data_IF_471754160554
#
_entry.id   IF_471754160554
#
_cell.length_a   1.000
_cell.length_b   1.000
_cell.length_c   1.000
_cell.angle_alpha   90.00
_cell.angle_beta   90.00
_cell.angle_gamma   90.00
#
_symmetry.space_group_name_H-M   'P 1'
#
loop_
_entity.id
_entity.type
_entity.pdbx_description
1 polymer ?
#
# COMPACT_ATOMS: atom_id res chain seq x y z
N UNK A 1 -14.15 -40.94 -21.35
CA UNK A 1 -13.86 -40.90 -19.52
C UNK A 1 -14.80 -40.01 -18.97
N UNK A 2 -16.19 -39.76 -18.52
CA UNK A 2 -17.22 -39.24 -18.21
C UNK A 2 -16.67 -38.14 -17.01
N UNK A 3 -16.94 -37.34 -16.58
CA UNK A 3 -16.58 -36.00 -15.61
C UNK A 3 -18.14 -35.98 -15.41
N UNK A 4 -18.83 -36.28 -14.14
CA UNK A 4 -20.08 -36.32 -13.90
C UNK A 4 -19.75 -35.02 -12.77
N UNK A 5 -20.60 -33.99 -13.25
CA UNK A 5 -20.82 -33.17 -12.58
C UNK A 5 -21.83 -32.65 -11.57
N UNK A 6 -21.67 -32.95 -10.40
CA UNK A 6 -22.26 -33.14 -9.41
C UNK A 6 -22.57 -31.69 -8.57
N UNK A 7 -23.85 -31.06 -9.35
CA UNK A 7 -24.40 -29.47 -8.79
C UNK A 7 -24.48 -29.82 -7.11
N UNK A 8 -23.43 -29.76 -6.57
CA UNK A 8 -23.73 -28.80 -5.14
C UNK A 8 -24.29 -27.82 -4.66
N UNK A 9 -25.70 -27.58 -4.91
CA UNK A 9 -26.02 -26.33 -4.03
C UNK A 9 -26.53 -26.27 -2.56
N UNK A 10 -25.08 -25.46 -1.88
CA UNK A 10 -25.66 -25.57 -0.55
C UNK A 10 -27.08 -24.65 -0.61
N UNK A 11 -27.62 -24.67 0.67
CA UNK A 11 -28.33 -23.63 0.90
C UNK A 11 -28.04 -22.16 1.42
N UNK A 12 -28.49 -21.59 0.48
CA UNK A 12 -28.58 -19.77 1.30
C UNK A 12 -28.76 -19.71 2.63
N UNK A 13 -28.05 -19.27 3.51
CA UNK A 13 -28.70 -18.52 5.10
C UNK A 13 -29.23 -17.26 4.49
N UNK A 14 -29.93 -16.57 4.99
CA UNK A 14 -30.92 -15.86 4.58
C UNK A 14 -30.22 -14.75 5.69
N UNK A 15 -29.43 -14.04 4.31
CA UNK A 15 -28.48 -12.75 4.46
C UNK A 15 -29.75 -11.39 4.96
N UNK A 16 -30.25 -11.59 6.86
CA UNK A 16 -30.69 -10.04 7.15
C UNK A 16 -30.28 -9.37 6.18
N UNK A 17 -31.60 -8.39 5.73
CA UNK A 17 -31.35 -7.11 4.80
C UNK A 17 -30.75 -6.39 5.12
N UNK A 18 -29.96 -5.88 4.42
CA UNK A 18 -28.70 -5.09 4.62
C UNK A 18 -29.26 -3.66 4.02
N UNK A 19 -28.93 -2.72 4.46
CA UNK A 19 -29.51 -1.97 3.63
C UNK A 19 -28.85 -1.54 2.60
N UNK A 20 -29.64 -1.70 1.39
CA UNK A 20 -28.98 -1.97 0.36
C UNK A 20 -28.49 -0.60 -0.75
N UNK A 21 -29.41 0.46 -0.19
CA UNK A 21 -28.81 2.28 -0.33
C UNK A 21 -28.73 3.05 0.40
N UNK A 22 -28.03 4.38 -0.14
CA UNK A 22 -27.95 5.33 1.25
C UNK A 22 -28.96 5.99 1.21
N UNK A 23 -30.09 5.78 0.91
CA UNK A 23 -31.71 5.95 1.25
C UNK A 23 -32.02 5.52 2.76
N UNK A 24 -31.95 4.26 2.63
CA UNK A 24 -32.04 3.45 3.59
C UNK A 24 -31.39 3.66 4.63
N UNK A 25 -30.31 4.24 5.22
CA UNK A 25 -29.23 4.12 6.24
C UNK A 25 -29.87 4.95 7.28
N UNK A 26 -29.83 4.99 8.55
CA UNK A 26 -29.92 5.96 9.82
C UNK A 26 -29.43 7.35 9.71
N UNK A 27 -29.71 8.50 10.12
CA UNK A 27 -29.15 9.60 10.22
C UNK A 27 -27.77 9.53 10.63
N UNK A 28 -27.79 8.63 11.97
CA UNK A 28 -26.48 8.65 12.63
C UNK A 28 -26.09 7.42 12.90
N UNK A 29 -24.85 7.04 12.82
CA UNK A 29 -24.11 5.91 12.54
C UNK A 29 -23.25 5.77 14.07
N UNK A 30 -23.02 4.53 14.52
CA UNK A 30 -21.64 4.05 15.52
C UNK A 30 -20.41 4.77 15.03
N UNK A 31 -19.87 4.60 13.90
CA UNK A 31 -18.30 4.58 13.38
C UNK A 31 -18.93 4.68 12.04
N UNK A 32 -18.25 6.00 11.18
CA UNK A 32 -18.13 5.82 9.88
C UNK A 32 -16.88 5.31 9.07
N UNK A 33 -16.43 4.42 8.41
CA UNK A 33 -15.17 4.09 7.82
C UNK A 33 -15.23 4.64 6.00
N UNK A 34 -14.56 5.77 5.84
CA UNK A 34 -14.64 6.05 4.10
C UNK A 34 -13.34 5.45 3.48
N UNK A 35 -13.48 4.37 2.58
CA UNK A 35 -12.47 3.47 2.26
C UNK A 35 -12.86 2.38 2.23
N UNK A 36 -12.94 1.57 1.10
CA UNK A 36 -13.02 -0.05 1.30
C UNK A 36 -11.72 -0.58 0.58
N UNK A 37 -10.94 -0.04 1.05
CA UNK A 37 -9.19 -0.78 0.51
C UNK A 37 -8.74 -1.28 2.16
N UNK A 38 -7.89 -2.19 2.13
CA UNK A 38 -7.51 -2.90 3.14
C UNK A 38 -7.46 -2.04 4.24
N UNK A 39 -6.79 -1.18 4.38
CA UNK A 39 -6.99 0.12 5.75
C UNK A 39 -8.38 -0.13 6.12
N UNK A 40 -9.13 0.40 5.76
CA UNK A 40 -10.51 1.07 5.88
C UNK A 40 -11.35 -0.50 6.49
N UNK A 41 -11.25 -1.24 5.75
CA UNK A 41 -11.81 -2.60 6.18
C UNK A 41 -11.15 -3.13 7.44
N UNK A 42 -10.27 -3.13 7.73
CA UNK A 42 -9.29 -3.37 8.87
C UNK A 42 -9.48 -3.01 9.99
N UNK A 43 -9.59 -1.49 9.64
CA UNK A 43 -10.65 -0.36 10.57
C UNK A 43 -12.27 -0.92 10.96
N UNK A 44 -12.55 -1.24 10.34
CA UNK A 44 -13.92 -1.23 10.10
C UNK A 44 -14.11 -2.73 10.42
N UNK A 45 -13.39 -3.81 10.35
CA UNK A 45 -13.61 -5.21 10.96
C UNK A 45 -13.04 -4.87 12.46
N UNK A 46 -12.26 -4.04 12.61
CA UNK A 46 -11.85 -4.01 14.60
C UNK A 46 -13.04 -3.01 15.32
N UNK A 47 -13.42 -2.14 14.71
CA UNK A 47 -14.47 -1.82 15.45
C UNK A 47 -15.32 -2.61 15.46
N UNK A 48 -15.91 -3.40 14.40
CA UNK A 48 -17.00 -4.65 14.81
C UNK A 48 -16.30 -5.71 16.01
N UNK A 49 -15.11 -5.97 16.45
CA UNK A 49 -15.05 -6.52 16.95
C UNK A 49 -14.99 -5.64 18.67
N UNK A 50 -15.17 -4.37 18.73
CA UNK A 50 -15.19 -3.66 19.63
C UNK A 50 -16.55 -3.28 19.81
N UNK A 51 -17.18 -4.44 19.03
CA UNK A 51 -19.05 -4.18 19.51
C UNK A 51 -19.79 -3.21 18.61
N UNK A 52 -18.81 -2.53 17.89
CA UNK A 52 -19.84 -1.05 17.16
C UNK A 52 -20.23 -1.49 15.84
N UNK A 53 -21.32 -1.06 15.51
CA UNK A 53 -21.78 -1.24 14.14
C UNK A 53 -21.62 -0.57 12.82
N UNK A 54 -19.94 -0.51 12.25
CA UNK A 54 -19.80 0.72 11.56
C UNK A 54 -20.31 0.41 10.01
N UNK A 55 -20.60 1.54 9.70
CA UNK A 55 -20.58 1.70 7.90
C UNK A 55 -19.32 2.04 7.61
N UNK A 56 -19.11 1.03 6.38
CA UNK A 56 -17.76 1.49 5.55
C UNK A 56 -18.68 1.99 4.27
N UNK A 57 -18.05 2.90 3.54
CA UNK A 57 -18.58 3.50 2.39
C UNK A 57 -16.58 3.05 1.38
N UNK A 58 -17.05 3.07 0.10
CA UNK A 58 -16.59 2.98 -1.21
C UNK A 58 -17.10 3.52 -2.24
N UNK A 59 -16.53 4.57 -2.66
CA UNK A 59 -16.71 5.00 -3.95
C UNK A 59 -16.44 4.05 -5.00
N UNK A 60 -15.81 3.32 -5.07
CA UNK A 60 -15.90 2.50 -6.45
C UNK A 60 -17.03 0.91 -5.79
N UNK A 61 -16.87 0.41 -7.33
CA UNK A 61 -18.11 -0.42 -7.25
C UNK A 61 -17.38 -1.79 -6.81
N UNK A 62 -16.32 -2.16 -6.20
CA UNK A 62 -15.64 -3.07 -5.39
C UNK A 62 -14.60 -2.62 -4.35
N UNK A 63 -14.54 -3.56 -3.76
CA UNK A 63 -13.79 -4.01 -2.45
C UNK A 63 -12.34 -4.17 -2.34
N UNK A 64 -11.41 -3.94 -1.39
CA UNK A 64 -9.84 -3.78 -1.51
C UNK A 64 -8.81 -2.89 -2.11
N UNK A 65 -9.29 -1.79 -2.88
CA UNK A 65 -8.32 -1.14 -3.08
C UNK A 65 -7.39 -1.85 -3.92
N UNK A 66 -6.40 -1.83 -3.39
CA UNK A 66 -5.16 -2.25 -4.32
C UNK A 66 -5.19 -3.48 -4.23
N UNK A 67 -6.09 -4.61 -3.36
CA UNK A 67 -5.97 -5.79 -3.59
C UNK A 67 -7.04 -6.43 -4.16
N UNK A 68 -7.63 -5.76 -4.97
CA UNK A 68 -9.10 -5.89 -5.55
C UNK A 68 -8.94 -7.03 -6.40
N UNK A 69 -9.84 -7.89 -6.64
CA UNK A 69 -9.58 -8.93 -8.04
C UNK A 69 -10.00 -8.58 -9.07
N UNK A 70 -9.14 -9.68 -10.00
CA UNK A 70 -9.59 -9.41 -11.43
C UNK A 70 -9.67 -11.19 -11.95
N UNK A 71 -10.00 -10.74 -13.25
CA UNK A 71 -10.49 -12.39 -14.09
C UNK A 71 -9.45 -12.46 -14.75
N UNK A 72 -8.45 -13.49 -15.25
CA UNK A 72 -7.94 -14.25 -16.20
C UNK A 72 -8.79 -15.23 -16.89
N UNK A 73 -9.29 -15.40 -17.93
CA UNK A 73 -10.32 -16.16 -18.19
C UNK A 73 -11.33 -17.05 -17.51
N UNK A 74 -11.41 -17.81 -16.87
CA UNK A 74 -12.23 -18.22 -15.14
C UNK A 74 -11.29 -18.52 -14.52
N UNK A 75 -10.56 -17.80 -14.24
CA UNK A 75 -9.39 -18.24 -12.87
C UNK A 75 -9.45 -16.41 -12.45
N UNK A 76 -9.58 -16.02 -11.30
CA UNK A 76 -9.43 -14.91 -10.33
C UNK A 76 -8.69 -14.94 -10.13
N UNK A 77 -7.80 -13.39 -9.93
CA UNK A 77 -6.12 -13.54 -10.00
C UNK A 77 -6.52 -12.03 -8.86
N UNK A 78 -5.43 -11.79 -8.30
CA UNK A 78 -4.98 -10.63 -7.77
C UNK A 78 -4.18 -9.25 -8.64
N UNK A 79 -5.13 -8.46 -8.71
CA UNK A 79 -4.94 -7.45 -9.38
C UNK A 79 -3.58 -6.62 -9.12
N UNK A 80 -3.35 -6.25 -8.10
CA UNK A 80 -2.62 -5.39 -7.24
C UNK A 80 -1.50 -6.51 -6.58
N UNK A 81 -1.21 -6.62 -4.87
CA UNK A 81 -0.43 -7.14 -3.88
C UNK A 81 -1.44 -8.01 -4.10
N UNK A 82 0.13 -9.25 -3.91
CA UNK A 82 -0.10 -10.55 -4.52
C UNK A 82 0.37 -11.49 -2.89
N UNK A 83 1.13 -10.19 -2.31
CA UNK A 83 1.66 -10.98 -0.90
C UNK A 83 1.85 -10.05 0.13
N UNK A 84 1.94 -10.27 1.21
CA UNK A 84 1.82 -9.39 2.40
C UNK A 84 3.36 -10.32 3.21
N UNK A 85 4.34 -8.96 4.33
CA UNK A 85 5.37 -9.44 4.59
C UNK A 85 4.33 -9.30 6.71
N UNK A 86 4.31 -10.02 7.22
CA UNK A 86 4.00 -10.12 8.45
C UNK A 86 5.07 -9.29 9.03
N UNK A 87 5.18 -8.36 9.09
CA UNK A 87 6.55 -7.35 10.06
C UNK A 87 5.86 -7.40 11.83
N UNK A 88 4.46 -7.59 11.86
CA UNK A 88 4.07 -7.74 13.34
C UNK A 88 3.27 -8.92 13.35
N UNK A 89 2.87 -9.13 14.85
CA UNK A 89 1.86 -10.11 15.05
C UNK A 89 0.35 -10.11 14.62
N UNK A 90 -0.03 -8.57 14.37
CA UNK A 90 -1.27 -8.23 14.00
C UNK A 90 -1.88 -8.79 12.64
N UNK A 91 -1.31 -8.71 11.77
CA UNK A 91 -1.81 -9.26 10.33
C UNK A 91 -1.18 -10.83 10.01
N UNK A 92 -1.02 -10.84 10.77
CA UNK A 92 -0.83 -13.10 11.25
C UNK A 92 -1.85 -13.04 11.76
N UNK A 93 -2.67 -12.30 13.23
CA UNK A 93 -3.62 -12.80 14.25
C UNK A 93 -4.96 -12.45 13.15
N UNK A 94 -5.09 -11.45 12.60
CA UNK A 94 -6.06 -10.80 11.59
C UNK A 94 -6.52 -12.42 10.59
N UNK A 95 -5.60 -12.54 9.83
CA UNK A 95 -5.50 -13.66 8.71
C UNK A 95 -6.17 -14.97 9.93
N UNK A 96 -5.61 -15.18 10.77
CA UNK A 96 -5.76 -16.62 11.07
C UNK A 96 -7.52 -16.28 12.20
N UNK A 97 -7.74 -15.05 12.81
CA UNK A 97 -9.25 -14.98 13.09
C UNK A 97 -10.14 -14.80 12.32
N UNK A 98 -9.75 -14.38 10.75
CA UNK A 98 -10.71 -15.02 9.72
C UNK A 98 -10.51 -16.22 8.77
N UNK A 99 -9.93 -17.29 9.52
CA UNK A 99 -9.75 -18.51 9.42
C UNK A 99 -9.38 -18.98 8.23
N UNK A 100 -8.19 -17.99 7.64
CA UNK A 100 -7.67 -17.78 6.21
C UNK A 100 -6.08 -18.21 6.50
N UNK A 101 -5.45 -19.27 5.55
CA UNK A 101 -4.81 -20.01 5.69
C UNK A 101 -3.61 -18.96 4.86
N UNK A 102 -2.24 -18.98 5.65
CA UNK A 102 -1.50 -17.97 5.30
C UNK A 102 -0.16 -18.84 3.98
N UNK A 103 0.00 -18.61 3.18
CA UNK A 103 1.31 -19.69 2.94
C UNK A 103 2.26 -19.07 2.20
N UNK A 104 3.48 -19.38 2.44
CA UNK A 104 5.20 -19.01 1.92
C UNK A 104 4.84 -19.61 0.37
N UNK A 105 5.46 -18.06 -0.38
CA UNK A 105 5.51 -18.28 -2.03
C UNK A 105 6.18 -19.65 -2.13
N UNK A 106 5.69 -20.20 -3.51
CA UNK A 106 6.60 -22.00 -3.85
C UNK A 106 7.96 -21.28 -3.80
N UNK A 107 8.92 -22.82 -3.92
CA UNK A 107 10.76 -22.70 -3.27
C UNK A 107 11.46 -22.36 -4.38
N UNK A 108 11.08 -21.75 -6.05
CA UNK A 108 11.32 -21.40 -6.91
C UNK A 108 12.05 -20.03 -6.84
N UNK A 109 11.74 -19.11 -6.65
CA UNK A 109 11.98 -17.86 -6.22
C UNK A 109 11.19 -16.81 -7.47
N UNK A 110 11.35 -14.76 -7.04
CA UNK A 110 11.38 -14.59 -7.97
C UNK A 110 11.99 -14.55 -9.40
N UNK A 111 12.19 -13.85 -10.41
CA UNK A 111 12.94 -14.21 -11.67
C UNK A 111 12.23 -13.02 -12.30
N UNK A 112 14.01 -12.17 -12.77
CA UNK A 112 13.96 -11.04 -13.72
C UNK A 112 13.85 -11.51 -15.05
N UNK A 113 12.91 -10.95 -15.71
CA UNK A 113 13.16 -11.36 -17.62
C UNK A 113 13.59 -10.00 -18.00
N UNK A 114 14.76 -10.30 -18.19
CA UNK A 114 15.53 -8.95 -19.01
C UNK A 114 15.95 -9.01 -20.38
N UNK A 115 16.08 -7.59 -20.69
CA UNK A 115 16.30 -7.06 -22.14
C UNK A 115 17.87 -7.86 -22.23
N UNK A 116 18.01 -8.30 -23.63
CA UNK A 116 19.65 -8.70 -24.18
C UNK A 116 20.48 -7.65 -23.29
N UNK A 117 21.46 -7.93 -23.03
CA UNK A 117 22.95 -7.27 -22.63
C UNK A 117 23.71 -7.15 -23.91
N UNK A 118 23.77 -6.45 -24.43
CA UNK A 118 24.59 -6.26 -25.94
C UNK A 118 25.96 -6.46 -26.09
N UNK A 119 26.81 -5.94 -24.28
CA UNK A 119 27.65 -5.59 -24.58
C UNK A 119 28.40 -6.82 -23.59
N UNK A 120 27.55 -7.70 -23.44
CA UNK A 120 27.93 -9.10 -23.01
C UNK A 120 27.42 -10.22 -24.47
N UNK A 121 27.33 -9.80 -25.60
CA UNK A 121 27.55 -9.91 -26.22
C UNK A 121 25.41 -11.14 -26.70
N UNK A 122 24.63 -11.01 -25.77
CA UNK A 122 23.28 -11.25 -25.74
C UNK A 122 22.29 -10.73 -26.92
N UNK A 123 21.47 -11.39 -27.68
CA UNK A 123 20.48 -10.84 -28.81
C UNK A 123 19.42 -11.23 -27.96
N UNK A 124 18.83 -12.18 -27.13
CA UNK A 124 17.37 -12.22 -26.70
C UNK A 124 17.28 -12.07 -25.21
N UNK A 125 16.37 -12.32 -24.74
CA UNK A 125 15.53 -11.78 -23.88
C UNK A 125 15.67 -12.95 -23.00
N UNK A 126 15.82 -12.54 -21.73
CA UNK A 126 16.28 -14.01 -21.21
C UNK A 126 15.50 -13.95 -19.42
N UNK A 127 15.58 -14.68 -19.13
CA UNK A 127 14.92 -15.34 -17.67
C UNK A 127 15.98 -15.89 -16.27
N UNK A 128 16.27 -14.48 -15.95
CA UNK A 128 17.16 -14.73 -14.55
C UNK A 128 16.69 -14.84 -13.55
N UNK A 129 17.02 -15.84 -12.26
CA UNK A 129 16.82 -15.87 -11.17
C UNK A 129 17.12 -14.52 -10.52
N UNK A 130 16.29 -14.24 -9.35
CA UNK A 130 17.00 -12.99 -8.37
C UNK A 130 18.43 -13.51 -7.88
N UNK A 131 19.25 -12.36 -7.61
CA UNK A 131 20.26 -12.48 -6.74
C UNK A 131 20.28 -13.22 -5.26
N UNK A 132 21.12 -14.01 -4.87
CA UNK A 132 20.95 -14.52 -3.73
C UNK A 132 21.37 -13.91 -2.74
N UNK A 133 22.33 -13.21 -2.78
CA UNK A 133 22.60 -12.13 -1.60
C UNK A 133 22.43 -10.67 -1.99
N UNK A 134 21.29 -9.95 -2.10
CA UNK A 134 20.84 -9.13 -2.91
C UNK A 134 20.10 -8.28 -2.03
N UNK A 135 19.85 -6.38 -1.45
CA UNK A 135 19.01 -6.02 -0.90
C UNK A 135 18.44 -5.55 -2.42
N UNK A 136 16.96 -5.12 -2.73
CA UNK A 136 16.48 -4.33 -3.57
C UNK A 136 17.01 -4.60 -5.18
N UNK A 137 17.73 -5.75 -5.19
CA UNK A 137 19.13 -6.12 -6.71
C UNK A 137 20.35 -5.85 -6.44
N UNK A 138 20.57 -4.73 -5.12
CA UNK A 138 21.78 -4.41 -5.06
C UNK A 138 22.47 -5.47 -4.22
N UNK A 139 23.59 -5.80 -4.86
CA UNK A 139 24.62 -7.12 -4.40
C UNK A 139 25.30 -6.57 -3.37
N UNK A 140 25.35 -7.60 -2.28
CA UNK A 140 25.84 -7.72 -1.36
C UNK A 140 27.94 -8.07 -1.79
N UNK A 141 27.99 -9.04 -2.99
CA UNK A 141 29.27 -9.59 -3.57
C UNK A 141 29.12 -9.39 -5.00
N UNK A 142 29.71 -8.36 -5.59
CA UNK A 142 28.99 -8.08 -6.67
C UNK A 142 30.26 -8.83 -7.61
N UNK A 143 31.31 -9.36 -7.43
CA UNK A 143 31.83 -10.53 -7.87
C UNK A 143 31.11 -11.35 -7.81
N UNK A 144 30.07 -12.01 -7.37
CA UNK A 144 29.46 -13.55 -7.12
C UNK A 144 29.52 -13.61 -8.51
N UNK A 145 29.21 -15.17 -8.65
CA UNK A 145 29.22 -15.34 -10.34
C UNK A 145 27.44 -14.80 -10.60
N UNK A 146 26.61 -15.42 -10.21
CA UNK A 146 25.17 -14.87 -10.18
C UNK A 146 25.19 -13.41 -10.87
N UNK A 147 25.84 -12.30 -10.13
CA UNK A 147 25.94 -10.99 -10.40
C UNK A 147 26.59 -10.79 -11.64
N UNK A 148 27.75 -11.83 -11.84
CA UNK A 148 28.72 -11.47 -12.96
C UNK A 148 27.91 -11.68 -14.25
N UNK A 149 27.48 -13.12 -13.66
CA UNK A 149 26.48 -13.54 -15.07
C UNK A 149 25.39 -12.72 -15.75
N UNK A 150 24.42 -12.12 -14.92
CA UNK A 150 23.39 -10.79 -15.38
C UNK A 150 24.05 -9.63 -15.87
N UNK A 151 25.11 -9.45 -15.22
CA UNK A 151 25.59 -7.83 -15.38
C UNK A 151 26.68 -7.69 -16.24
N UNK A 152 27.25 -8.81 -16.87
CA UNK A 152 28.63 -9.03 -17.55
C UNK A 152 30.33 -8.42 -16.61
N UNK A 153 31.32 -9.35 -17.34
CA UNK A 153 32.27 -9.07 -16.37
C UNK A 153 32.73 -7.37 -16.10
N UNK A 154 32.61 -6.58 -17.25
CA UNK A 154 33.48 -5.35 -17.16
C UNK A 154 32.20 -4.59 -16.00
N UNK A 155 30.89 -4.80 -16.09
CA UNK A 155 30.19 -3.74 -15.27
C UNK A 155 30.18 -4.46 -13.91
N UNK A 156 30.57 -5.79 -13.88
CA UNK A 156 31.06 -6.21 -12.07
C UNK A 156 31.95 -5.91 -11.64
N UNK A 157 33.38 -5.64 -12.64
CA UNK A 157 34.25 -5.44 -12.34
C UNK A 157 34.02 -3.86 -11.63
N UNK A 158 33.32 -3.04 -12.63
CA UNK A 158 33.08 -1.99 -12.15
C UNK A 158 31.94 -1.54 -10.51
N UNK A 159 31.52 -2.38 -10.34
CA UNK A 159 30.96 -2.59 -8.77
C UNK A 159 31.11 -2.90 -7.96
N UNK A 160 32.68 -4.16 -8.29
CA UNK A 160 33.66 -3.98 -7.15
C UNK A 160 34.81 -3.15 -6.67
N UNK A 161 34.45 -2.24 -7.64
CA UNK A 161 35.23 -0.65 -6.97
C UNK A 161 34.75 -0.03 -5.81
N UNK A 162 33.22 -0.18 -5.27
CA UNK A 162 32.72 0.08 -4.48
C UNK A 162 33.56 0.28 -3.05
N UNK A 163 34.51 -1.17 -3.21
CA UNK A 163 34.88 -1.17 -2.21
C UNK A 163 36.79 -0.49 -1.81
N UNK A 164 36.61 0.46 -3.08
CA UNK A 164 37.66 1.23 -2.75
C UNK A 164 37.37 2.75 -3.07
N UNK A 165 36.15 2.51 -2.71
CA UNK A 165 35.95 4.23 -2.85
C UNK A 165 35.75 4.63 -1.27
N UNK A 166 36.02 6.20 -1.00
CA UNK A 166 35.50 6.66 0.04
C UNK A 166 34.17 6.54 0.88
N UNK A 167 33.49 6.57 2.00
CA UNK A 167 32.68 6.22 2.24
C UNK A 167 31.92 7.53 2.24
N UNK A 168 32.09 8.60 1.89
CA UNK A 168 31.14 9.81 1.42
C UNK A 168 30.59 9.64 0.30
N UNK A 169 31.16 8.87 -1.07
CA UNK A 169 30.59 8.60 -2.27
C UNK A 169 29.59 8.74 -1.99
N UNK A 170 28.38 9.37 -2.16
CA UNK A 170 27.11 9.21 -2.89
C UNK A 170 26.25 9.59 -1.62
N UNK A 171 26.65 10.17 -0.54
CA UNK A 171 26.03 10.66 0.02
C UNK A 171 25.44 12.35 0.13
N UNK A 172 25.83 12.77 -0.60
CA UNK A 172 25.44 14.24 -1.19
C UNK A 172 24.07 14.27 -1.76
N UNK A 173 23.81 14.97 -2.50
CA UNK A 173 22.35 14.89 -3.76
C UNK A 173 22.28 13.92 -4.60
N UNK A 174 23.67 13.96 -5.08
CA UNK A 174 24.12 12.32 -5.87
C UNK A 174 23.16 10.99 -5.50
N UNK A 175 22.96 11.15 -4.08
CA UNK A 175 22.51 9.85 -3.43
C UNK A 175 21.63 10.14 -3.07
N UNK A 176 20.44 11.27 -3.01
CA UNK A 176 19.42 11.51 -2.60
C UNK A 176 18.35 10.14 -3.46
N UNK A 177 18.73 10.25 -4.43
CA UNK A 177 17.99 9.34 -5.18
C UNK A 177 18.48 8.13 -4.71
N UNK A 178 17.61 6.59 -4.96
CA UNK A 178 18.23 5.15 -5.23
C UNK A 178 19.11 4.99 -6.39
N UNK A 179 18.87 5.65 -7.88
CA UNK A 179 19.36 5.58 -8.47
C UNK A 179 20.57 5.84 -8.62
N UNK A 180 20.40 7.27 -7.99
CA UNK A 180 21.85 7.87 -7.97
C UNK A 180 23.02 7.76 -6.90
N UNK A 181 22.16 7.28 -5.76
CA UNK A 181 23.26 6.25 -4.66
C UNK A 181 23.68 5.28 -5.50
N UNK A 182 23.34 4.13 -6.23
CA UNK A 182 23.94 3.37 -6.51
C UNK A 182 24.36 3.02 -7.77
N UNK A 183 24.40 4.17 -8.60
CA UNK A 183 25.31 4.21 -9.49
C UNK A 183 26.97 4.82 -9.48
N UNK A 184 26.68 6.23 -8.53
CA UNK A 184 27.68 6.67 -7.74
C UNK A 184 28.66 5.42 -7.10
N UNK A 185 28.36 4.63 -6.37
CA UNK A 185 29.42 3.57 -5.74
C UNK A 185 28.96 2.60 -6.64
N UNK A 186 28.05 1.71 -7.57
CA UNK A 186 28.42 0.42 -8.01
C UNK A 186 27.95 0.31 -9.45
N UNK A 187 27.96 1.78 -10.16
CA UNK A 187 28.01 2.23 -11.37
C UNK A 187 26.52 1.87 -12.17
N UNK A 188 26.31 2.70 -13.08
CA UNK A 188 24.58 2.82 -13.72
C UNK A 188 24.39 1.24 -14.12
N UNK A 189 24.90 0.30 -14.76
CA UNK A 189 24.84 -1.01 -15.31
C UNK A 189 24.10 -1.88 -13.56
N UNK A 190 24.48 -1.80 -12.51
CA UNK A 190 24.15 -2.79 -11.46
C UNK A 190 22.29 -2.03 -11.33
N UNK A 191 22.08 -0.66 -11.48
CA UNK A 191 20.89 0.28 -11.75
C UNK A 191 19.83 0.20 -12.58
N UNK A 192 20.31 -0.56 -14.17
CA UNK A 192 19.41 -0.58 -15.00
C UNK A 192 19.20 -2.28 -14.73
N UNK A 193 20.00 -2.89 -14.50
CA UNK A 193 20.07 -4.30 -14.70
C UNK A 193 19.62 -4.86 -13.73
N UNK A 194 20.07 -4.77 -12.29
CA UNK A 194 19.21 -5.05 -11.11
C UNK A 194 18.70 -4.52 -10.23
N UNK A 195 18.54 -2.82 -10.07
CA UNK A 195 17.87 -2.23 -8.76
C UNK A 195 16.53 -2.18 -9.38
N UNK A 196 16.58 -1.33 -10.94
CA UNK A 196 15.46 -1.01 -11.99
C UNK A 196 14.06 -1.89 -11.74
N UNK A 197 14.29 -2.76 -12.24
CA UNK A 197 13.42 -4.49 -12.65
C UNK A 197 12.84 -3.99 -11.37
N UNK A 198 13.83 -4.60 -10.24
CA UNK A 198 13.03 -5.25 -8.70
C UNK A 198 12.35 -3.96 -8.33
N UNK A 199 12.44 -2.69 -8.09
CA UNK A 199 12.16 -1.41 -7.73
C UNK A 199 10.69 -0.72 -8.67
N UNK A 200 10.55 -1.32 -9.93
CA UNK A 200 9.42 -1.03 -10.69
C UNK A 200 8.76 -1.87 -10.19
N UNK A 201 8.99 -3.13 -9.98
CA UNK A 201 7.90 -4.22 -9.84
C UNK A 201 7.43 -4.07 -8.72
N UNK A 202 7.87 -3.65 -7.57
CA UNK A 202 7.99 -2.94 -5.65
C UNK A 202 7.36 -2.10 -5.95
N UNK A 203 7.70 -0.88 -6.10
CA UNK A 203 7.18 0.79 -6.18
C UNK A 203 6.38 0.90 -7.52
N UNK A 204 6.35 0.23 -8.62
CA UNK A 204 5.64 0.95 -9.39
C UNK A 204 6.50 2.09 -10.34
N UNK A 205 7.47 2.45 -9.53
CA UNK A 205 8.03 4.27 -10.09
C UNK A 205 10.02 3.84 -10.40
N UNK A 206 10.48 4.47 -10.93
CA UNK A 206 11.80 4.07 -11.24
C UNK A 206 12.61 5.00 -9.76
N UNK A 207 14.14 4.19 -10.22
CA UNK A 207 14.64 4.29 -9.08
C UNK A 207 15.08 6.06 -8.93
N UNK A 208 15.00 6.23 -10.07
CA UNK A 208 15.70 7.80 -10.07
C UNK A 208 14.87 8.40 -9.17
N UNK A 209 13.63 8.53 -9.08
CA UNK A 209 12.09 9.35 -8.64
C UNK A 209 11.81 9.19 -7.18
N UNK A 210 12.84 7.97 -6.53
CA UNK A 210 12.52 6.93 -5.39
C UNK A 210 14.01 7.65 -4.39
N UNK A 211 13.13 8.60 -2.71
CA UNK A 211 14.37 8.76 -1.97
C UNK A 211 15.26 7.72 -1.32
N UNK A 212 16.54 7.58 -1.08
CA UNK A 212 17.06 6.54 -0.66
C UNK A 212 16.47 6.22 0.69
N UNK A 213 16.80 7.43 1.68
CA UNK A 213 15.93 6.81 2.78
C UNK A 213 14.99 6.68 2.82
N UNK A 214 13.95 6.71 2.24
CA UNK A 214 12.85 6.63 2.25
C UNK A 214 12.33 4.53 1.97
N UNK A 215 13.23 4.73 0.90
CA UNK A 215 12.75 3.27 0.33
C UNK A 215 13.93 1.96 0.74
N UNK A 216 15.23 2.50 1.28
CA UNK A 216 16.35 1.85 2.07
C UNK A 216 16.62 2.20 2.95
N UNK A 217 15.91 2.54 4.34
CA UNK A 217 16.03 3.34 5.58
C UNK A 217 17.40 2.56 6.04
N UNK A 218 17.87 3.53 6.08
CA UNK A 218 19.24 3.29 6.93
C UNK A 218 20.59 2.48 6.19
N UNK A 219 20.37 2.40 4.66
CA UNK A 219 21.45 1.99 4.38
C UNK A 219 22.86 2.80 3.66
N UNK A 220 22.43 4.42 3.59
CA UNK A 220 23.46 5.03 3.72
C UNK A 220 24.24 5.22 4.82
N UNK A 221 23.79 5.23 5.73
CA UNK A 221 24.00 5.12 7.40
C UNK A 221 25.01 4.39 7.05
N UNK A 222 24.72 3.21 6.96
CA UNK A 222 25.58 1.71 6.83
C UNK A 222 26.48 1.47 6.24
N UNK A 223 26.65 2.27 4.75
CA UNK A 223 27.09 1.99 4.05
C UNK A 223 28.49 3.23 4.93
N UNK A 224 28.28 4.41 5.75
CA UNK A 224 29.29 4.96 5.90
C UNK A 224 29.88 4.43 7.11
N UNK A 225 29.41 3.47 7.73
CA UNK A 225 29.59 2.79 8.89
C UNK A 225 30.31 1.55 8.38
N UNK A 226 30.08 0.48 7.55
CA UNK A 226 31.31 -0.19 7.06
C UNK A 226 31.79 -0.37 6.03
N UNK A 227 31.87 1.30 4.99
CA UNK A 227 33.01 1.63 4.18
C UNK A 227 32.15 1.88 2.55
N UNK A 228 31.97 0.86 2.18
CA UNK A 228 31.25 0.39 1.44
C UNK A 228 29.87 -0.37 1.30
N UNK A 229 28.99 -0.17 -0.23
CA UNK A 229 27.75 -0.33 0.15
C UNK A 229 27.98 -2.06 -0.01
N UNK A 230 29.03 -2.43 -0.40
CA UNK A 230 28.05 -4.04 -0.73
C UNK A 230 28.44 -4.63 1.08
N UNK A 231 29.08 -4.11 1.44
CA UNK A 231 29.65 -4.82 3.02
C UNK A 231 27.92 -4.40 3.76
N UNK A 232 27.45 -3.03 3.39
CA UNK A 232 26.10 -2.23 4.09
C UNK A 232 25.20 -3.38 4.27
N UNK A 233 25.01 -3.56 2.58
CA UNK A 233 23.86 -5.12 2.32
C UNK A 233 24.06 -5.95 3.04
N UNK A 234 25.37 -6.60 3.03
CA UNK A 234 25.71 -7.86 3.68
C UNK A 234 25.02 -7.59 4.88
N UNK A 235 25.86 -6.59 6.04
CA UNK A 235 25.28 -6.51 7.14
C UNK A 235 23.66 -6.33 7.40
N UNK A 236 22.67 -5.56 6.21
CA UNK A 236 21.85 -5.38 6.44
C UNK A 236 21.08 -6.86 6.32
N UNK A 237 21.60 -7.90 5.42
CA UNK A 237 20.67 -9.17 5.15
C UNK A 237 21.06 -10.02 6.33
N UNK A 238 22.08 -10.02 6.47
CA UNK A 238 22.73 -10.93 7.85
C UNK A 238 22.03 -10.56 9.01
N UNK A 239 21.79 -9.32 9.32
CA UNK A 239 20.95 -9.06 10.56
C UNK A 239 19.01 -9.49 9.99
N UNK A 240 18.89 -9.42 8.95
CA UNK A 240 17.48 -9.30 8.40
C UNK A 240 17.25 -11.21 8.32
N UNK A 241 18.20 -12.45 8.25
CA UNK A 241 18.27 -13.56 8.27
C UNK A 241 18.17 -14.40 9.58
N UNK A 242 19.54 -13.05 10.65
CA UNK A 242 19.01 -13.50 11.89
C UNK A 242 17.52 -13.46 12.64
N UNK A 243 16.64 -12.06 11.82
CA UNK A 243 15.47 -11.83 12.60
C UNK A 243 14.67 -12.77 12.23
N UNK A 244 14.57 -13.76 11.21
CA UNK A 244 13.74 -14.07 10.21
C UNK A 244 13.89 -15.89 10.28
N UNK A 245 15.26 -16.34 11.08
CA UNK A 245 15.51 -17.68 11.13
C UNK A 245 15.68 -17.66 9.75
N UNK A 246 16.19 -16.92 8.40
CA UNK A 246 16.39 -17.17 7.43
C UNK A 246 15.47 -17.77 6.44
N UNK A 247 14.15 -17.87 6.82
CA UNK A 247 12.83 -18.34 6.22
C UNK A 247 12.14 -16.95 5.26
N UNK A 248 11.65 -17.19 4.10
CA UNK A 248 11.01 -16.04 3.58
C UNK A 248 9.84 -15.52 4.42
N UNK A 249 9.92 -14.46 4.36
CA UNK A 249 9.23 -13.08 5.35
C UNK A 249 7.66 -12.71 4.24
N UNK A 250 7.35 -13.20 2.89
CA UNK A 250 6.53 -13.12 2.07
C UNK A 250 5.18 -13.93 2.72
N UNK A 251 4.63 -13.62 2.78
CA UNK A 251 3.08 -14.43 2.61
C UNK A 251 2.52 -14.24 1.71
N UNK A 252 1.17 -15.07 1.00
CA UNK A 252 0.11 -14.60 0.14
C UNK A 252 -0.76 -15.56 1.20
N UNK A 253 -2.13 -15.55 0.79
CA UNK A 253 -3.12 -15.83 1.44
C UNK A 253 -3.82 -16.80 0.29
N UNK A 254 -4.39 -18.30 0.54
CA UNK A 254 -4.38 -19.42 0.00
C UNK A 254 -5.62 -18.85 -0.99
N UNK A 255 -5.58 -19.19 -2.44
CA UNK A 255 -6.24 -18.57 -3.13
C UNK A 255 -6.43 -17.07 -3.73
N UNK A 256 -5.42 -16.17 -3.24
CA UNK A 256 -5.08 -14.86 -3.63
C UNK A 256 -5.34 -13.74 -2.01
N UNK A 257 -5.06 -12.84 -2.29
CA UNK A 257 -4.81 -11.89 -1.88
C UNK A 257 -6.25 -11.24 -1.04
N UNK A 258 -7.10 -10.89 -2.44
CA UNK A 258 -8.52 -10.45 -2.32
C UNK A 258 -9.41 -11.46 -1.66
N UNK A 259 -9.04 -12.87 -0.88
CA UNK A 259 -9.24 -13.46 -0.21
C UNK A 259 -9.40 -12.59 0.82
N UNK A 260 -8.67 -12.10 1.38
CA UNK A 260 -8.55 -11.38 2.67
C UNK A 260 -9.91 -9.93 2.81
N UNK A 261 -9.89 -9.61 1.60
CA UNK A 261 -10.69 -8.60 1.54
C UNK A 261 -11.95 -8.95 1.66
N UNK A 262 -12.32 -9.88 0.90
CA UNK A 262 -13.57 -10.36 1.13
C UNK A 262 -14.42 -11.66 2.95
N UNK A 263 -13.29 -11.73 3.10
CA UNK A 263 -13.23 -12.31 4.22
C UNK A 263 -13.51 -10.85 5.55
N UNK A 264 -12.57 -10.14 5.46
CA UNK A 264 -13.20 -8.99 6.07
C UNK A 264 -14.31 -8.04 6.03
N UNK A 265 -14.56 -8.21 4.67
CA UNK A 265 -16.53 -7.34 4.46
C UNK A 265 -17.28 -8.23 5.13
N UNK A 266 -17.17 -9.93 4.70
CA UNK A 266 -18.13 -10.79 5.08
C UNK A 266 -18.23 -11.04 6.94
N UNK A 267 -17.12 -10.98 7.51
CA UNK A 267 -16.86 -10.36 8.79
C UNK A 267 -17.64 -9.33 9.50
N UNK A 268 -17.14 -8.45 8.94
CA UNK A 268 -18.05 -6.76 9.12
C UNK A 268 -19.54 -7.11 9.21
N UNK A 269 -20.09 -7.65 8.56
CA UNK A 269 -21.51 -7.43 7.98
C UNK A 269 -22.22 -8.89 9.03
N UNK A 270 -21.66 -9.91 9.24
CA UNK A 270 -21.55 -10.69 9.90
C UNK A 270 -22.32 -10.10 11.88
N UNK A 271 -21.04 -9.31 11.81
CA UNK A 271 -21.05 -8.36 13.03
C UNK A 271 -21.88 -7.12 13.03
N UNK A 272 -23.04 -7.56 12.33
CA UNK A 272 -23.91 -5.87 12.18
C UNK A 272 -23.52 -5.04 11.62
N UNK A 273 -22.02 -4.82 11.33
CA UNK A 273 -21.59 -3.26 10.06
C UNK A 273 -22.53 -3.22 8.92
N UNK A 274 -22.29 -2.31 7.95
CA UNK A 274 -22.89 -2.30 6.96
C UNK A 274 -21.72 -1.66 5.98
N UNK A 275 -21.68 -2.36 4.99
CA UNK A 275 -20.48 -2.17 3.55
C UNK A 275 -21.20 -1.34 2.45
N UNK A 276 -21.10 0.03 2.00
CA UNK A 276 -21.36 0.10 0.28
C UNK A 276 -20.51 0.63 -0.02
N UNK A 277 -20.98 -0.13 -1.59
CA UNK A 277 -19.71 0.26 -2.73
C UNK A 277 -21.14 1.13 -3.04
N UNK A 278 -19.86 1.98 -4.39
CA UNK A 278 -20.50 3.32 -4.96
C UNK A 278 -21.08 4.20 -4.39
N UNK A 279 -20.44 4.20 -3.16
CA UNK A 279 -20.85 5.58 -2.36
C UNK A 279 -19.39 6.17 -1.48
N UNK A 280 -19.43 7.48 -1.93
CA UNK A 280 -18.69 8.59 -1.57
C UNK A 280 -18.68 9.54 -0.97
N UNK A 281 -17.93 9.67 0.04
CA UNK A 281 -18.04 11.49 0.57
C UNK A 281 -17.54 12.51 0.08
N UNK A 282 -18.01 13.25 0.45
CA UNK A 282 -18.24 14.59 -0.29
C UNK A 282 -17.72 16.00 0.46
N UNK A 283 -17.76 16.07 1.52
CA UNK A 283 -17.61 17.03 2.15
C UNK A 283 -17.56 16.58 3.92
N UNK A 284 -16.51 16.48 4.45
CA UNK A 284 -16.66 16.66 6.10
C UNK A 284 -16.92 18.16 7.11
N UNK A 285 -17.61 18.12 7.90
CA UNK A 285 -18.04 18.83 9.28
C UNK A 285 -17.47 18.69 10.45
N UNK A 286 -16.30 19.31 10.78
CA UNK A 286 -16.10 18.80 12.35
C UNK A 286 -17.16 18.88 13.39
N UNK A 287 -17.26 18.55 14.64
CA UNK A 287 -17.36 18.71 15.44
C UNK A 287 -16.78 20.57 16.19
N UNK A 288 -18.32 21.29 16.33
CA UNK A 288 -17.41 21.83 17.32
C UNK A 288 -16.83 22.09 18.64
N UNK A 289 -15.46 22.86 18.58
CA UNK A 289 -14.25 22.86 19.26
C UNK A 289 -14.50 23.59 20.79
N UNK A 290 -15.74 24.09 20.46
CA UNK A 290 -16.11 25.31 21.80
C UNK A 290 -16.96 24.75 23.06
N UNK A 291 -16.91 22.95 23.21
CA UNK A 291 -16.89 22.14 24.36
C UNK A 291 -15.76 20.85 24.72
N UNK A 292 -14.51 20.40 24.28
CA UNK A 292 -14.01 19.41 24.85
C UNK A 292 -12.15 20.01 24.46
N UNK A 293 -12.08 20.31 25.61
CA UNK A 293 -10.26 20.47 25.40
C UNK A 293 -9.96 18.10 25.45
N UNK A 294 -10.77 17.58 25.02
CA UNK A 294 -10.61 15.86 25.38
C UNK A 294 -10.90 15.42 23.99
N UNK A 295 -10.29 16.00 22.73
CA UNK A 295 -10.68 15.42 21.69
C UNK A 295 -9.18 15.03 20.65
N UNK A 296 -8.71 15.05 21.31
CA UNK A 296 -6.98 15.27 20.64
C UNK A 296 -6.33 13.92 20.44
N UNK A 297 -7.48 12.76 19.44
CA UNK A 297 -7.22 11.61 18.63
C UNK A 297 -7.33 11.84 17.54
N UNK A 298 -6.20 12.52 16.97
CA UNK A 298 -6.14 12.43 15.28
C UNK A 298 -5.38 11.24 15.19
N UNK A 299 -5.27 9.95 14.97
CA UNK A 299 -4.08 8.73 15.43
C UNK A 299 -4.07 9.05 13.84
N UNK A 300 -2.81 9.32 13.17
CA UNK A 300 -2.47 9.30 12.10
C UNK A 300 -1.13 8.26 12.21
N UNK A 301 -1.92 7.01 11.75
CA UNK A 301 -0.73 5.64 11.30
C UNK A 301 0.51 5.83 10.43
N UNK A 302 1.31 6.91 10.72
CA UNK A 302 2.58 6.57 10.12
C UNK A 302 3.65 7.96 10.22
N UNK A 303 4.63 7.63 11.00
CA UNK A 303 5.99 8.36 11.31
C UNK A 303 6.04 9.90 11.62
N UNK A 304 6.33 9.93 13.19
CA UNK A 304 6.63 10.60 14.02
C UNK A 304 7.70 11.77 13.74
N UNK A 305 7.69 12.97 13.55
CA UNK A 305 8.09 14.31 13.78
C UNK A 305 7.49 15.53 13.79
N UNK A 306 7.77 15.72 14.80
CA UNK A 306 8.17 17.66 14.89
C UNK A 306 6.55 18.41 14.82
N UNK A 307 6.53 19.52 15.87
CA UNK A 307 5.79 20.25 16.47
C UNK A 307 5.70 21.59 15.60
N UNK A 308 5.03 22.13 14.57
CA UNK A 308 5.28 23.67 14.96
C UNK A 308 3.73 24.43 14.85
N UNK A 309 3.13 25.15 15.65
CA UNK A 309 1.13 25.83 14.94
C UNK A 309 1.98 27.39 14.71
N UNK A 310 1.51 27.89 13.36
CA UNK A 310 1.13 29.08 13.07
C UNK A 310 -0.41 29.51 12.65
N UNK A 311 -0.98 29.74 13.22
CA UNK A 311 -2.21 30.82 12.78
C UNK A 311 -2.15 31.45 11.21
N UNK A 312 -3.20 31.32 10.69
CA UNK A 312 -3.65 32.51 9.04
C UNK A 312 -5.02 32.21 9.42
N UNK A 313 -5.72 33.31 9.47
CA UNK A 313 -6.99 33.61 9.30
C UNK A 313 -7.43 33.24 7.43
N UNK A 314 -8.54 32.48 7.68
CA UNK A 314 -9.29 32.02 6.39
C UNK A 314 -10.58 32.45 6.08
N UNK A 315 -11.40 33.28 5.51
CA UNK A 315 -12.71 33.71 5.36
C UNK A 315 -13.13 32.65 4.58
N UNK A 316 -14.87 32.70 5.34
CA UNK A 316 -16.15 32.51 4.56
C UNK A 316 -15.94 30.75 3.23
N UNK A 317 -16.52 29.88 4.09
CA UNK A 317 -17.57 28.84 3.93
C UNK A 317 -18.67 28.65 5.00
N UNK A 318 -19.63 29.06 4.64
CA UNK A 318 -20.85 28.61 5.68
C UNK A 318 -21.16 27.43 6.04
N UNK A 319 -21.16 26.39 6.46
CA UNK A 319 -21.02 25.05 7.22
C UNK A 319 -21.34 26.03 8.65
N UNK A 320 -22.52 25.68 9.22
CA UNK A 320 -22.57 25.56 10.94
C UNK A 320 -22.14 24.94 11.64
N UNK A 321 -20.55 24.67 12.54
CA UNK A 321 -20.50 23.56 13.22
C UNK A 321 -21.60 23.25 14.23
N UNK A 322 -21.41 21.93 14.34
CA UNK A 322 -22.53 20.80 14.99
C UNK A 322 -21.97 21.15 16.66
N UNK A 323 -22.55 21.88 17.74
CA UNK A 323 -22.11 21.61 18.83
C UNK A 323 -22.64 20.48 19.54
N UNK A 324 -23.01 19.38 18.74
CA UNK A 324 -23.27 18.04 19.61
C UNK A 324 -21.98 16.70 19.47
N UNK A 325 -20.81 17.53 18.97
CA UNK A 325 -19.82 16.47 19.34
C UNK A 325 -19.97 15.64 18.26
N UNK A 326 -20.50 15.60 17.01
CA UNK A 326 -20.77 14.58 16.11
C UNK A 326 -20.55 15.72 14.68
N UNK A 327 -19.43 14.53 13.93
CA UNK A 327 -19.08 14.91 12.74
C UNK A 327 -20.35 14.29 11.64
N UNK A 328 -20.36 15.84 11.35
CA UNK A 328 -21.34 15.35 9.35
C UNK A 328 -20.48 14.70 8.33
N UNK A 329 -20.97 14.19 7.99
CA UNK A 329 -19.99 13.50 6.56
C UNK A 329 -21.12 13.73 5.66
N UNK A 330 -21.35 14.47 4.26
CA UNK A 330 -22.02 14.47 3.23
C UNK A 330 -21.36 12.79 2.26
N UNK A 331 -22.61 12.11 1.91
CA UNK A 331 -22.20 10.86 1.43
C UNK A 331 -23.05 11.25 0.04
N UNK A 332 -22.94 10.40 -1.04
CA UNK A 332 -23.48 10.62 -1.88
C UNK A 332 -23.24 9.37 -2.96
N UNK A 333 -24.26 8.82 -3.67
CA UNK A 333 -23.66 7.23 -4.38
C UNK A 333 -23.05 8.32 -5.82
N UNK A 334 -22.30 7.05 -6.15
CA UNK A 334 -21.08 7.30 -7.44
C UNK A 334 -20.96 6.65 -8.36
N UNK A 335 -20.29 6.99 -9.66
CA UNK A 335 -20.28 6.23 -10.83
C UNK A 335 -18.97 6.22 -11.16
N UNK A 336 -18.31 5.61 -11.74
CA UNK A 336 -17.23 5.29 -12.61
C UNK A 336 -16.65 6.89 -13.26
N UNK A 337 -15.18 7.24 -12.80
CA UNK A 337 -15.10 8.52 -13.47
C UNK A 337 -14.60 7.93 -15.25
N UNK A 338 -14.11 9.07 -15.89
CA UNK A 338 -13.81 9.03 -17.11
C UNK A 338 -12.99 8.03 -17.57
N UNK A 339 -12.28 7.81 -16.91
CA UNK A 339 -10.96 6.20 -17.48
C UNK A 339 -10.88 5.08 -16.06
N UNK A 340 -10.61 4.33 -16.23
CA UNK A 340 -10.48 3.39 -15.55
C UNK A 340 -8.94 3.62 -13.93
N UNK A 341 -8.67 4.71 -13.86
CA UNK A 341 -7.60 5.25 -13.23
C UNK A 341 -8.41 6.24 -12.68
N UNK A 342 -9.29 6.94 -13.29
CA UNK A 342 -9.59 8.60 -12.68
C UNK A 342 -10.58 7.97 -11.12
N UNK A 343 -10.88 8.96 -10.54
CA UNK A 343 -11.51 8.93 -9.51
C UNK A 343 -12.61 8.66 -9.57
N UNK A 344 -13.90 8.30 -9.21
CA UNK A 344 -15.15 8.28 -9.44
C UNK A 344 -15.73 9.81 -8.80
N UNK A 345 -17.04 10.06 -9.61
CA UNK A 345 -17.58 11.00 -9.63
C UNK A 345 -19.01 10.78 -8.78
N UNK A 346 -19.54 11.67 -8.49
CA UNK A 346 -20.92 11.96 -7.91
C UNK A 346 -21.67 11.57 -8.97
N UNK A 347 -22.99 10.65 -8.42
CA UNK A 347 -24.13 10.24 -9.53
C UNK A 347 -25.10 10.89 -8.91
N UNK A 348 -25.56 11.10 -7.66
CA UNK A 348 -27.04 11.29 -7.06
C UNK A 348 -26.87 12.23 -6.17
N UNK A 349 -27.96 12.36 -5.42
CA UNK A 349 -28.45 13.39 -4.31
C UNK A 349 -27.95 12.86 -3.40
N UNK A 350 -27.26 14.01 -2.56
CA UNK A 350 -26.05 13.50 -1.14
C UNK A 350 -27.04 13.40 -0.30
N UNK A 351 -26.67 12.65 0.79
CA UNK A 351 -27.02 13.03 2.23
C UNK A 351 -26.03 12.72 3.17
N UNK A 352 -26.27 13.52 4.28
CA UNK A 352 -26.01 13.83 5.52
C UNK A 352 -25.98 12.83 6.78
N UNK A 353 -25.20 11.81 6.91
CA UNK A 353 -25.07 11.56 8.01
C UNK A 353 -24.43 11.74 9.16
N UNK A 354 -24.56 11.46 10.33
CA UNK A 354 -23.26 12.27 11.83
C UNK A 354 -23.12 10.89 12.43
N UNK A 355 -21.90 11.03 12.89
CA UNK A 355 -21.34 9.93 13.52
C UNK A 355 -20.00 10.50 14.59
N UNK A 356 -19.96 10.08 15.72
CA UNK A 356 -19.09 10.15 16.89
C UNK A 356 -17.75 10.13 16.35
N UNK A 357 -17.63 8.58 15.50
CA UNK A 357 -16.25 8.19 15.50
C UNK A 357 -16.06 8.32 13.97
N UNK A 358 -15.22 8.52 12.94
CA UNK A 358 -14.77 8.55 11.54
C UNK A 358 -13.52 8.46 11.59
N UNK A 359 -13.43 7.60 10.52
CA UNK A 359 -12.43 6.48 10.24
C UNK A 359 -12.28 7.43 8.57
N UNK A 360 -10.83 7.95 7.88
CA UNK A 360 -10.50 8.46 6.44
C UNK A 360 -9.85 7.95 6.23
N UNK A 361 -9.68 6.63 5.52
CA UNK A 361 -8.88 5.28 4.78
C UNK A 361 -9.12 4.98 3.61
N UNK A 362 -9.33 6.34 2.66
CA UNK A 362 -9.39 6.37 1.36
C UNK A 362 -7.81 6.95 1.10
N UNK A 363 -7.61 6.91 -0.31
CA UNK A 363 -6.30 7.46 -1.24
C UNK A 363 -5.95 8.99 -0.64
N UNK A 364 -4.59 9.26 -0.35
CA UNK A 364 -4.07 9.97 -0.34
C UNK A 364 -4.63 11.94 -0.70
N UNK A 365 -5.13 11.52 -2.03
CA UNK A 365 -5.66 12.73 -2.63
C UNK A 365 -7.23 13.17 -2.21
N UNK A 366 -8.38 11.91 -1.89
CA UNK A 366 -9.45 12.29 -1.46
C UNK A 366 -9.43 12.46 -0.07
N UNK A 367 -8.66 11.59 0.53
CA UNK A 367 -8.59 11.98 1.82
C UNK A 367 -7.89 13.65 2.44
N UNK A 368 -7.14 14.45 1.37
CA UNK A 368 -6.39 15.67 1.89
C UNK A 368 -7.88 16.85 1.48
N UNK A 369 -8.56 16.43 0.63
CA UNK A 369 -9.99 17.06 0.71
C UNK A 369 -10.83 17.12 1.14
N UNK A 370 -11.22 15.94 1.76
CA UNK A 370 -12.09 15.67 2.98
C UNK A 370 -11.82 16.02 4.23
N UNK A 371 -10.20 16.33 4.45
CA UNK A 371 -10.30 17.06 5.60
C UNK A 371 -9.80 18.70 5.55
N UNK A 372 -9.49 19.13 4.72
CA UNK A 372 -9.68 20.51 3.96
C UNK A 372 -11.24 21.34 4.62
N UNK A 373 -12.16 19.85 3.60
CA UNK A 373 -13.53 20.76 3.98
C UNK A 373 -14.01 20.70 5.37
N UNK A 374 -13.29 20.38 6.37
CA UNK A 374 -13.31 20.00 7.92
C UNK A 374 -12.36 21.34 8.25
N UNK A 375 -11.60 22.04 7.76
CA UNK A 375 -10.81 22.79 8.30
C UNK A 375 -9.87 22.35 8.74
N UNK A 376 -9.53 21.19 8.24
CA UNK A 376 -8.27 20.15 9.00
C UNK A 376 -7.41 20.04 8.64
N UNK A 377 -7.03 20.44 7.18
CA UNK A 377 -5.66 20.56 6.64
C UNK A 377 -4.68 21.96 7.08
N UNK A 378 -3.99 21.45 8.16
CA UNK A 378 -2.78 22.17 8.38
C UNK A 378 -1.73 21.56 7.54
N UNK A 379 -1.79 20.65 6.39
CA UNK A 379 -0.96 20.03 5.42
C UNK A 379 -0.62 21.44 4.88
N UNK A 380 0.58 21.38 4.75
CA UNK A 380 1.94 22.25 3.73
C UNK A 380 1.49 21.69 2.41
N UNK A 381 0.78 23.23 1.61
CA UNK A 381 0.15 22.86 0.52
C UNK A 381 1.04 23.24 -0.52
N UNK A 382 2.25 22.65 0.00
CA UNK A 382 3.63 22.59 -0.95
C UNK A 382 3.86 21.22 -1.41
N UNK A 383 3.14 20.25 -0.83
CA UNK A 383 2.85 18.74 -1.10
C UNK A 383 2.60 18.72 -1.94
N UNK A 384 3.09 17.63 -3.47
CA UNK A 384 2.55 17.44 -4.11
C UNK A 384 2.46 16.23 -4.31
N UNK A 385 1.10 15.50 -4.15
CA UNK A 385 1.10 14.06 -4.52
C UNK A 385 1.00 13.79 -5.65
N UNK A 386 1.87 12.90 -6.01
CA UNK A 386 1.62 12.21 -7.23
C UNK A 386 0.70 11.70 -7.40
N UNK A 387 0.07 11.46 -9.13
CA UNK A 387 -0.50 10.21 -9.53
C UNK A 387 -0.12 8.69 -9.42
N UNK A 388 -0.64 7.62 -8.59
CA UNK A 388 -0.35 6.65 -9.23
C UNK A 388 -0.09 6.55 -10.51
N UNK A 389 0.94 5.73 -10.97
CA UNK A 389 1.34 4.99 -12.36
C UNK A 389 0.24 4.00 -12.49
N UNK A 390 -0.35 3.91 -13.85
CA UNK A 390 -0.75 3.09 -14.29
C UNK A 390 -0.44 1.64 -14.44
N UNK A 391 -0.61 0.46 -13.79
CA UNK A 391 -0.27 -0.75 -13.95
C UNK A 391 -1.05 -1.65 -14.84
N UNK A 392 -0.08 -2.03 -16.13
CA UNK A 392 -1.02 -3.57 -16.88
C UNK A 392 -0.16 -4.95 -16.32
N UNK A 393 -1.17 -5.75 -16.53
CA UNK A 393 -0.83 -7.06 -16.21
C UNK A 393 -1.18 -7.33 -17.52
N UNK A 394 -0.11 -8.74 -17.92
CA UNK A 394 -0.26 -9.33 -19.11
C UNK A 394 -0.27 -10.93 -19.02
#
# INVERSE_FOLDING_TARGET
>A
MNLDTRNSSAPATPVASHPNSLSDLPDEVDALVIGGGIAGLSAAWQLSQDGLKPLLVEARGYLGGLIAPGYIGPVQVDLGAETFVPRGVETAQMVAALGLEALAPSGDGARLFLPPNRANGESRWRLWRFLRDAYLGIPADPSADDVVAVLGAKAAQRAVQDRHLGSEVGQGAEGETLAGFVAARMGQAVVDRLVRPIVAGIYTCDPADLATDTVTPGLRQATREHGCLADAVAFMLARSRKATGGRSVDKCVRGGMFQLTAALSQAITTAGGTVLTRVGAQQLIAPDAAGNTAASGVTTCGASGASNAASHDASDSSGTPDSSGYWQVELAPTKPGPTPSSEPVPAGAPRTLRTKRLVVACSARPALRLLASANLAALDTDITIPVGAPIARY
#
